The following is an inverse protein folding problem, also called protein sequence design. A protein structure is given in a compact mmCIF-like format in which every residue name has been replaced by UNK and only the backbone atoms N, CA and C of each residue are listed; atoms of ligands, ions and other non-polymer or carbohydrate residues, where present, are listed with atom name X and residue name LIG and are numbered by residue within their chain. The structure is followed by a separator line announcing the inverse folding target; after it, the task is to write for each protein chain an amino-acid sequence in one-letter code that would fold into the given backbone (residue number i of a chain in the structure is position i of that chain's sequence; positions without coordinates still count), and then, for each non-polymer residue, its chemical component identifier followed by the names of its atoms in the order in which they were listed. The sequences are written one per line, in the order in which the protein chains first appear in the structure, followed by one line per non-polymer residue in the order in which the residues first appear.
data_IF_890561190287
#
_entry.id   IF_890561190287
#
_cell.length_a   1.000
_cell.length_b   1.000
_cell.length_c   1.000
_cell.angle_alpha   90.00
_cell.angle_beta   90.00
_cell.angle_gamma   90.00
#
_symmetry.space_group_name_H-M   'P 1'
#
loop_
_entity.id
_entity.type
_entity.pdbx_description
1 polymer ?
#
# COMPACT_ATOMS: atom_id res chain seq x y z
N UNK A 1 -22.19 -29.38 -4.63
CA UNK A 1 -20.79 -28.90 -5.03
C UNK A 1 -19.99 -28.27 -4.43
N UNK A 2 -19.43 -28.54 -3.27
CA UNK A 2 -18.38 -28.22 -2.44
C UNK A 2 -17.61 -26.64 -3.13
N UNK A 3 -17.72 -25.61 -2.91
CA UNK A 3 -17.04 -24.58 -3.35
C UNK A 3 -15.43 -24.40 -3.07
N UNK A 4 -14.55 -24.70 -4.08
CA UNK A 4 -13.03 -24.85 -3.42
C UNK A 4 -12.65 -23.50 -3.06
N UNK A 5 -12.54 -23.70 -1.89
CA UNK A 5 -11.70 -22.45 -1.06
C UNK A 5 -10.36 -21.64 -1.97
N UNK A 6 -10.57 -21.04 -2.20
CA UNK A 6 -9.27 -20.30 -2.91
C UNK A 6 -8.30 -19.79 -2.19
N UNK A 7 -7.37 -20.57 -2.66
CA UNK A 7 -5.47 -20.06 -1.53
C UNK A 7 -5.57 -18.98 -0.63
N UNK A 8 -5.01 -18.77 0.21
CA UNK A 8 -5.10 -17.33 0.67
C UNK A 8 -3.57 -16.74 -0.16
N UNK A 9 -3.90 -15.73 -0.46
CA UNK A 9 -2.79 -15.18 -1.33
C UNK A 9 -1.83 -14.36 -0.58
N UNK A 10 -0.37 -13.88 -0.86
CA UNK A 10 0.35 -14.02 0.52
C UNK A 10 -0.12 -11.91 0.61
N UNK A 11 -0.25 -11.96 2.21
CA UNK A 11 -0.56 -11.09 2.76
C UNK A 11 0.24 -9.61 2.03
N UNK A 12 -0.38 -8.66 1.37
CA UNK A 12 0.45 -7.16 0.99
C UNK A 12 0.89 -7.75 -1.12
N UNK A 13 0.33 -9.27 -1.49
CA UNK A 13 0.61 -9.61 -2.91
C UNK A 13 -0.37 -8.54 -3.79
N UNK A 14 -1.33 -8.54 -3.54
CA UNK A 14 -2.91 -7.86 -4.57
C UNK A 14 -2.88 -6.52 -3.96
N UNK A 15 -2.00 -5.66 -3.48
CA UNK A 15 -2.11 -3.91 -2.99
C UNK A 15 -0.87 -3.13 -4.07
N UNK A 16 -1.13 -2.74 -4.68
CA UNK A 16 0.01 -1.77 -5.26
C UNK A 16 -0.17 -0.36 -4.57
N UNK A 17 1.43 0.17 -4.28
CA UNK A 17 1.73 1.57 -3.64
C UNK A 17 1.54 2.68 -4.67
N UNK A 18 1.04 3.37 -4.84
CA UNK A 18 0.95 4.46 -5.12
C UNK A 18 1.64 5.62 -5.21
N UNK A 19 2.59 6.35 -6.10
CA UNK A 19 3.30 7.22 -5.18
C UNK A 19 2.20 8.45 -5.38
N UNK A 20 1.80 9.60 -4.19
CA UNK A 20 0.72 10.46 -4.70
C UNK A 20 1.97 11.93 -4.33
N UNK A 21 1.58 12.52 -5.23
CA UNK A 21 2.20 13.66 -5.45
C UNK A 21 1.81 14.61 -4.26
N UNK A 22 2.93 15.66 -3.75
CA UNK A 22 2.77 16.13 -3.09
C UNK A 22 1.87 17.58 -2.89
N UNK A 23 0.77 17.73 -2.19
CA UNK A 23 0.16 18.90 -2.38
C UNK A 23 -1.25 18.76 -3.23
N UNK A 24 -1.35 17.47 -4.03
CA UNK A 24 -2.53 16.84 -4.41
C UNK A 24 -3.45 16.49 -3.56
N UNK A 25 -4.95 17.14 -3.42
CA UNK A 25 -5.90 16.28 -2.51
C UNK A 25 -6.00 14.95 -3.59
N UNK A 26 -5.71 13.92 -2.70
CA UNK A 26 -5.99 12.41 -2.84
C UNK A 26 -7.87 12.31 -2.86
N UNK A 27 -8.75 13.09 -1.70
CA UNK A 27 -9.98 12.93 -1.65
C UNK A 27 -10.48 12.89 -3.06
N UNK A 28 -10.06 14.52 -3.53
CA UNK A 28 -10.76 14.33 -4.82
C UNK A 28 -10.55 14.04 -5.99
N UNK A 29 -8.95 13.88 -6.17
CA UNK A 29 -8.60 12.52 -7.11
C UNK A 29 -8.91 11.75 -7.14
N UNK A 30 -9.44 10.86 -6.30
CA UNK A 30 -9.74 9.29 -6.20
C UNK A 30 -11.28 9.16 -6.51
N UNK A 31 -11.91 10.52 -5.82
CA UNK A 31 -13.22 10.52 -6.66
C UNK A 31 -13.64 10.28 -8.23
N UNK A 32 -12.73 11.39 -8.92
CA UNK A 32 -13.04 11.66 -10.39
C UNK A 32 -12.43 10.27 -10.78
N UNK A 33 -13.43 9.72 -12.23
CA UNK A 33 -12.54 8.41 -12.75
C UNK A 33 -11.69 8.68 -13.94
N UNK A 34 -11.44 10.24 -14.29
CA UNK A 34 -11.31 10.41 -15.45
C UNK A 34 -9.96 10.71 -15.55
N UNK A 35 -9.99 11.42 -14.27
CA UNK A 35 -8.33 12.60 -13.86
C UNK A 35 -7.89 11.59 -13.25
N UNK A 36 -8.58 10.61 -12.17
CA UNK A 36 -7.29 9.14 -12.01
C UNK A 36 -6.34 8.26 -13.18
N UNK A 37 -7.40 8.04 -14.02
CA UNK A 37 -7.24 7.52 -14.80
C UNK A 37 -5.76 7.78 -15.97
N UNK A 38 -6.00 8.95 -15.98
CA UNK A 38 -4.95 10.00 -16.47
C UNK A 38 -3.88 9.68 -15.46
N UNK A 39 -3.88 10.31 -14.31
CA UNK A 39 -2.94 10.09 -13.26
C UNK A 39 -2.17 8.94 -12.69
N UNK A 40 -3.00 7.61 -12.93
CA UNK A 40 -2.45 6.30 -13.13
C UNK A 40 -1.58 5.69 -13.97
N UNK A 41 -2.42 6.36 -15.35
CA UNK A 41 -1.20 6.33 -16.37
C UNK A 41 0.03 7.16 -16.76
N UNK A 42 0.18 8.18 -16.04
CA UNK A 42 1.10 8.43 -15.72
C UNK A 42 2.08 8.10 -14.80
N UNK A 43 1.91 7.33 -13.44
CA UNK A 43 2.33 6.55 -12.91
C UNK A 43 2.67 5.17 -13.51
N UNK A 44 2.28 4.52 -14.19
CA UNK A 44 2.47 3.25 -15.06
C UNK A 44 3.76 3.51 -16.13
N UNK A 45 3.52 4.69 -16.82
CA UNK A 45 4.72 5.08 -18.05
C UNK A 45 6.21 5.31 -16.56
N UNK A 46 5.60 5.95 -15.62
CA UNK A 46 7.03 6.31 -14.80
C UNK A 46 7.54 5.54 -14.16
N UNK A 47 7.02 4.92 -13.29
CA UNK A 47 7.14 3.47 -12.77
C UNK A 47 6.86 2.31 -12.72
N UNK A 48 6.82 1.68 -13.77
CA UNK A 48 6.39 0.48 -14.40
C UNK A 48 6.55 -0.62 -13.72
N UNK A 49 8.33 -0.42 -12.55
CA UNK A 49 8.12 -1.76 -11.87
C UNK A 49 6.85 -1.76 -10.37
N UNK A 50 6.50 -0.94 -10.43
CA UNK A 50 5.20 -0.50 -9.56
C UNK A 50 4.20 -1.79 -9.31
N UNK A 51 3.82 -2.10 -10.96
CA UNK A 51 2.84 -2.94 -11.19
C UNK A 51 3.31 -4.24 -11.88
N UNK A 52 2.16 -4.82 -11.67
CA UNK A 52 2.15 -6.66 -12.41
C UNK A 52 2.11 -6.83 -13.37
N UNK A 53 3.17 -7.62 -13.77
CA UNK A 53 3.33 -7.74 -15.69
C UNK A 53 1.93 -7.78 -15.88
N UNK A 54 1.52 -7.15 -17.18
CA UNK A 54 0.50 -7.42 -18.40
C UNK A 54 0.04 -6.40 -17.81
N UNK A 55 0.64 -5.48 -17.26
CA UNK A 55 -0.46 -3.76 -16.81
C UNK A 55 -0.13 -3.24 -18.30
N UNK A 56 0.99 -3.64 -19.08
CA UNK A 56 0.61 -2.72 -20.39
C UNK A 56 -0.38 -3.32 -21.29
N UNK A 57 -1.21 -4.15 -21.47
CA UNK A 57 -2.20 -4.65 -21.76
C UNK A 57 -3.46 -4.09 -20.89
N UNK A 58 -3.36 -3.06 -20.21
CA UNK A 58 -4.41 -2.23 -19.93
C UNK A 58 -4.85 -3.08 -18.52
N UNK A 59 -6.01 -1.90 -17.95
CA UNK A 59 -6.38 -2.01 -16.41
C UNK A 59 -8.24 -1.49 -16.70
N UNK A 60 -9.21 -2.14 -15.85
CA UNK A 60 -10.06 -2.16 -15.89
C UNK A 60 -10.44 -1.60 -14.53
N UNK A 61 -10.94 -0.03 -13.82
CA UNK A 61 -11.48 -0.48 -13.14
C UNK A 61 -12.70 -1.19 -12.19
N UNK A 62 -12.20 -1.56 -10.81
CA UNK A 62 -12.73 -3.01 -9.93
C UNK A 62 -13.99 -2.38 -8.85
N UNK A 63 -14.39 -1.00 -8.80
CA UNK A 63 -14.71 -0.45 -7.85
C UNK A 63 -13.82 -0.53 -6.59
N UNK A 64 -13.98 -0.21 -5.55
CA UNK A 64 -13.77 0.85 -4.65
C UNK A 64 -13.34 -0.11 -3.07
N UNK A 65 -12.16 0.23 -2.07
CA UNK A 65 -12.72 -0.03 -0.60
C UNK A 65 -12.25 1.16 0.06
N UNK A 66 -12.89 1.15 0.94
CA UNK A 66 -12.66 2.18 1.96
C UNK A 66 -11.82 1.59 3.54
N UNK A 67 -11.44 1.81 3.88
CA UNK A 67 -10.65 1.65 5.50
C UNK A 67 -11.19 2.58 6.45
N UNK A 68 -11.89 1.58 6.98
CA UNK A 68 -12.51 2.38 8.25
C UNK A 68 -10.99 2.54 9.50
N UNK A 69 -10.05 2.10 9.01
CA UNK A 69 -8.83 2.20 10.28
C UNK A 69 -8.60 4.03 9.98
N UNK A 70 -8.30 4.48 8.94
CA UNK A 70 -8.21 5.70 8.01
C UNK A 70 -9.31 6.76 7.25
N UNK A 71 -10.65 5.77 7.47
CA UNK A 71 -11.19 6.70 6.58
C UNK A 71 -10.87 7.24 5.36
N UNK A 72 -10.47 6.43 4.33
CA UNK A 72 -9.60 6.56 3.30
C UNK A 72 -10.61 5.77 1.79
N UNK A 73 -10.97 6.24 1.43
CA UNK A 73 -11.11 5.52 0.01
C UNK A 73 -10.37 5.30 -0.95
N UNK A 74 -9.76 4.07 -1.25
CA UNK A 74 -8.98 3.74 -2.35
C UNK A 74 -9.77 2.96 -3.66
N UNK A 75 -9.22 3.19 -4.73
CA UNK A 75 -9.63 2.22 -6.06
C UNK A 75 -9.11 0.79 -6.34
N UNK A 76 -9.96 -0.17 -7.19
CA UNK A 76 -9.07 -1.30 -7.51
C UNK A 76 -9.57 -1.09 -8.99
N UNK A 77 -8.07 -2.19 -9.29
CA UNK A 77 -7.86 -2.38 -10.77
C UNK A 77 -8.40 -3.64 -10.67
N UNK A 78 -8.31 -4.00 -11.57
CA UNK A 78 -8.70 -5.62 -12.62
C UNK A 78 -8.03 -5.91 -13.71
N UNK A 79 -7.42 -6.43 -13.84
CA UNK A 79 -6.08 -6.77 -14.95
C UNK A 79 -6.38 -8.00 -16.07
N UNK A 80 -7.46 -7.20 -17.20
CA UNK A 80 -8.32 -8.30 -18.22
C UNK A 80 -7.71 -9.62 -18.21
N UNK A 81 -6.27 -9.81 -18.50
CA UNK A 81 -5.17 -10.99 -19.11
C UNK A 81 -5.07 -11.37 -17.68
N UNK A 82 -4.81 -11.32 -16.87
CA UNK A 82 -4.83 -11.77 -15.92
C UNK A 82 -6.07 -12.46 -14.63
N UNK A 83 -6.82 -11.81 -15.00
CA UNK A 83 -8.30 -11.65 -14.46
C UNK A 83 -7.85 -11.40 -12.74
N UNK A 84 -6.63 -10.82 -12.20
CA UNK A 84 -6.63 -10.26 -11.40
C UNK A 84 -6.63 -8.89 -10.36
N UNK A 85 -6.79 -8.62 -9.98
CA UNK A 85 -7.65 -7.65 -8.62
C UNK A 85 -6.81 -7.12 -7.88
N UNK A 86 -5.94 -6.01 -7.82
CA UNK A 86 -5.27 -5.63 -7.29
C UNK A 86 -6.02 -3.85 -6.39
N UNK A 87 -6.13 -3.68 -5.31
CA UNK A 87 -6.26 -2.43 -4.61
C UNK A 87 -4.94 -1.34 -4.78
N UNK A 88 -5.26 -0.25 -5.21
CA UNK A 88 -4.43 0.83 -5.23
C UNK A 88 -4.13 1.85 -3.70
N UNK A 89 -3.02 1.27 -3.14
CA UNK A 89 -2.87 2.56 -1.75
C UNK A 89 -2.28 3.36 -2.31
N UNK A 90 -2.53 4.30 -1.80
CA UNK A 90 -1.77 5.73 -1.32
C UNK A 90 -0.40 5.60 -0.68
N UNK A 91 1.03 6.08 -1.24
CA UNK A 91 2.08 5.80 -0.50
C UNK A 91 2.24 6.69 1.21
N UNK A 92 1.36 7.46 1.13
CA UNK A 92 1.49 8.29 2.71
C UNK A 92 0.70 7.37 3.67
N UNK A 93 -0.02 6.09 3.50
CA UNK A 93 -0.78 5.19 4.40
C UNK A 93 0.12 3.66 4.25
N UNK A 94 0.24 3.65 5.07
CA UNK A 94 0.96 2.06 5.72
C UNK A 94 0.87 0.90 5.40
N UNK A 95 1.11 -0.52 5.06
CA UNK A 95 0.68 -1.62 4.76
C UNK A 95 -0.64 -2.00 5.56
N UNK A 96 -1.38 -2.74 5.32
CA UNK A 96 -2.65 -2.80 6.05
C UNK A 96 -3.56 -1.74 6.24
N UNK A 97 -3.39 -0.63 6.08
CA UNK A 97 -4.00 1.09 6.27
C UNK A 97 -4.06 1.03 7.47
N UNK A 98 -2.77 0.43 8.38
CA UNK A 98 -2.95 0.48 9.54
C UNK A 98 -2.59 2.19 10.24
N UNK A 99 -1.90 2.98 9.31
CA UNK A 99 -1.61 4.26 10.64
C UNK A 99 -1.27 5.11 9.06
N UNK A 100 -0.91 6.44 9.08
CA UNK A 100 -0.33 7.23 8.05
C UNK A 100 1.14 7.08 8.29
N UNK A 101 2.00 7.29 7.27
CA UNK A 101 3.42 7.39 7.11
C UNK A 101 3.71 8.55 7.95
N UNK A 102 2.92 9.70 7.94
CA UNK A 102 3.30 10.66 9.11
C UNK A 102 3.29 10.10 10.38
N UNK A 103 2.44 9.65 10.90
CA UNK A 103 2.18 9.49 12.24
C UNK A 103 3.04 8.09 12.47
N UNK A 104 3.18 6.97 11.45
CA UNK A 104 4.33 6.12 11.82
C UNK A 104 5.73 6.91 12.09
N UNK A 105 6.38 7.88 11.00
CA UNK A 105 7.66 8.27 11.51
C UNK A 105 7.65 9.07 12.52
N UNK A 106 6.84 9.42 13.14
CA UNK A 106 6.95 10.60 14.44
C UNK A 106 7.06 9.41 15.67
N UNK A 107 6.08 8.25 15.74
CA UNK A 107 6.29 6.87 16.24
C UNK A 107 7.57 6.60 16.05
N UNK A 108 7.63 6.43 15.34
CA UNK A 108 9.62 5.98 15.18
C UNK A 108 10.40 6.45 15.77
N UNK A 109 10.26 7.67 15.46
CA UNK A 109 11.43 8.75 16.24
C UNK A 109 11.39 8.57 17.62
N UNK A 110 10.27 9.16 18.44
CA UNK A 110 10.13 8.74 19.69
C UNK A 110 10.92 7.70 20.55
N UNK A 111 10.20 5.98 19.39
CA UNK A 111 10.52 5.14 19.65
C UNK A 111 12.35 4.90 19.86
N UNK A 112 12.84 5.20 18.54
CA UNK A 112 14.51 5.60 18.71
C UNK A 112 15.09 6.69 19.79
N UNK A 113 13.92 7.55 20.33
CA UNK A 113 14.70 8.08 21.59
C UNK A 113 14.21 7.40 22.94
N UNK A 114 13.75 5.87 22.52
CA UNK A 114 13.96 5.74 24.05
C UNK A 114 12.28 5.27 24.92
N UNK A 115 11.21 6.32 23.95
CA UNK A 115 9.71 6.27 24.44
C UNK A 115 9.21 5.12 24.55
N UNK A 116 8.87 4.51 25.20
CA UNK A 116 7.79 3.17 25.47
C UNK A 116 6.86 3.10 24.92
N UNK A 117 5.90 2.18 24.71
CA UNK A 117 5.01 2.63 23.79
C UNK A 117 3.58 2.82 24.56
N UNK A 118 3.69 2.97 25.70
CA UNK A 118 2.88 3.86 26.80
C UNK A 118 3.33 4.93 26.56
N UNK A 119 4.20 5.67 26.56
CA UNK A 119 4.69 7.14 26.02
C UNK A 119 4.06 7.43 24.86
N UNK A 120 4.45 6.58 23.67
CA UNK A 120 3.95 6.74 22.31
C UNK A 120 2.58 7.01 22.39
N UNK A 121 1.76 6.28 22.60
CA UNK A 121 0.80 6.21 22.90
C UNK A 121 -0.57 7.81 23.98
N UNK A 122 0.27 7.74 24.88
CA UNK A 122 -0.07 9.30 25.59
C UNK A 122 0.27 10.28 24.62
N UNK A 123 1.23 10.08 23.67
CA UNK A 123 1.90 11.35 22.77
C UNK A 123 0.89 11.71 21.43
N UNK A 124 0.97 10.19 20.52
CA UNK A 124 0.02 10.38 19.70
C UNK A 124 -1.56 9.65 19.33
N UNK A 125 -1.53 9.26 20.29
CA UNK A 125 -3.30 8.63 20.91
C UNK A 125 -2.77 6.76 20.58
N UNK A 126 -4.05 6.47 20.20
CA UNK A 126 -4.30 5.07 20.17
C UNK A 126 -3.84 4.10 21.58
N UNK A 127 -3.82 2.83 20.97
CA UNK A 127 -3.14 2.11 22.20
C UNK A 127 -1.69 1.63 22.29
N UNK A 128 -1.27 1.57 22.78
CA UNK A 128 0.53 0.58 23.43
C UNK A 128 0.83 -0.38 22.21
N UNK A 129 -0.79 -1.32 22.37
CA UNK A 129 -1.23 -2.61 21.47
C UNK A 129 -0.59 -2.00 19.86
N UNK A 130 -1.26 -1.05 19.46
CA UNK A 130 -1.30 -0.45 18.03
C UNK A 130 0.33 -0.01 17.32
N UNK A 131 1.01 0.96 18.37
CA UNK A 131 2.20 1.22 18.14
C UNK A 131 2.98 -0.03 17.93
N UNK A 132 2.99 -1.10 19.40
CA UNK A 132 3.67 -2.20 18.90
C UNK A 132 3.27 -2.92 17.39
N UNK A 133 2.30 -2.92 17.42
CA UNK A 133 1.65 -3.59 16.12
C UNK A 133 2.43 -3.19 14.97
N UNK A 134 2.68 -1.54 14.85
CA UNK A 134 3.03 -0.94 13.91
C UNK A 134 4.07 -1.54 13.61
N UNK A 135 4.92 -0.71 15.06
CA UNK A 135 6.45 -1.36 14.57
C UNK A 135 6.95 -2.66 14.40
N UNK A 136 6.27 -3.81 14.90
CA UNK A 136 6.56 -5.12 14.81
C UNK A 136 6.19 -5.22 12.58
N UNK A 137 4.99 -4.57 12.04
CA UNK A 137 4.78 -4.61 10.67
C UNK A 137 5.40 -4.45 9.69
N UNK A 138 6.67 -3.40 10.20
CA UNK A 138 7.68 -2.86 9.39
C UNK A 138 8.87 -4.12 8.88
N UNK A 139 9.05 -4.99 10.28
CA UNK A 139 10.18 -5.69 9.94
C UNK A 139 9.55 -6.86 8.77
N UNK A 140 8.23 -7.37 8.62
CA UNK A 140 7.55 -8.23 7.64
C UNK A 140 7.84 -8.15 6.28
N UNK A 141 8.17 -6.64 6.07
CA UNK A 141 8.28 -6.37 4.40
C UNK A 141 9.94 -7.39 4.23
N UNK A 142 9.88 -7.72 2.95
CA UNK A 142 10.64 -7.74 2.65
C UNK A 142 11.72 -7.62 1.61
N UNK A 143 13.39 -6.60 2.46
CA UNK A 143 14.04 -5.87 1.89
C UNK A 143 14.56 -6.66 -0.02
N UNK A 144 14.48 -7.62 0.32
CA UNK A 144 15.07 -8.25 -1.32
C UNK A 144 13.76 -7.95 -1.98
N UNK A 145 12.50 -8.52 -1.71
CA UNK A 145 11.32 -7.85 -2.12
C UNK A 145 11.09 -6.43 -2.76
N UNK A 146 11.15 -5.64 -1.86
CA UNK A 146 11.40 -4.12 -2.09
C UNK A 146 12.41 -3.17 -2.81
N UNK A 147 13.54 -4.08 -2.64
CA UNK A 147 14.24 -3.24 -3.74
C UNK A 147 15.37 -3.78 -4.88
N UNK A 148 14.81 -5.03 -5.20
CA UNK A 148 15.21 -6.14 -6.24
C UNK A 148 13.98 -6.93 -6.54
N UNK A 149 13.56 -6.19 -7.95
CA UNK A 149 12.21 -6.17 -8.76
C UNK A 149 12.67 -7.09 -10.12
N UNK A 150 13.79 -7.80 -10.23
CA UNK A 150 14.18 -8.41 -11.46
C UNK A 150 15.31 -9.45 -11.01
N UNK A 151 15.11 -11.30 -11.45
CA UNK A 151 15.99 -11.78 -10.89
C UNK A 151 17.79 -11.35 -11.31
N UNK A 152 17.63 -10.85 -12.59
CA UNK A 152 18.25 -10.35 -13.55
C UNK A 152 19.41 -9.80 -11.97
N UNK A 153 18.99 -8.91 -11.31
CA UNK A 153 19.94 -7.58 -10.49
C UNK A 153 20.07 -8.11 -9.02
N UNK A 154 19.57 -9.67 -9.24
CA UNK A 154 20.49 -10.08 -8.04
C UNK A 154 21.60 -10.33 -8.02
N UNK A 155 22.67 -10.18 -7.09
CA UNK A 155 24.27 -10.43 -6.66
C UNK A 155 24.33 -11.99 -7.41
N UNK A 156 25.39 -12.36 -8.19
CA UNK A 156 25.60 -13.83 -7.98
C UNK A 156 25.98 -14.69 -6.63
N UNK A 157 25.44 -15.38 -6.54
CA UNK A 157 25.54 -16.39 -4.88
C UNK A 157 26.87 -17.36 -5.38
#
# INVERSE_FOLDING_TARGET
MAKQRRKRGTAGDKTICLPIADGLDYATLVDDREVFRQYLDEQIAAHPELFPEGIEGGYRFHGWVESSRQQIKTRRILLPRTKEAYQLRPDFVMPYMSETAEMADKALYLRKHGLGFEGIAYVLGRSEMHWYRLCQSLGRASIVGTTVKRETALPPI
#
